data_IF_191925597133
#
_entry.id   IF_191925597133
#
_cell.length_a   1.000
_cell.length_b   1.000
_cell.length_c   1.000
_cell.angle_alpha   90.00
_cell.angle_beta   90.00
_cell.angle_gamma   90.00
#
_symmetry.space_group_name_H-M   'P 1'
#
loop_
_entity.id
_entity.type
_entity.pdbx_description
1 polymer ?
#
# COMPACT_ATOMS: atom_id res chain seq x y z
N UNK A 1 -18.38 -11.92 -18.59
CA UNK A 1 -17.20 -11.41 -18.00
C UNK A 1 -17.15 -10.86 -16.62
N UNK A 2 -16.29 -11.87 -16.24
CA UNK A 2 -16.14 -11.72 -14.41
C UNK A 2 -15.05 -10.81 -14.26
N UNK A 3 -15.25 -9.07 -14.41
CA UNK A 3 -14.37 -8.63 -13.85
C UNK A 3 -14.22 -8.52 -12.57
N UNK A 4 -13.19 -9.11 -12.01
CA UNK A 4 -12.42 -9.24 -10.95
C UNK A 4 -12.51 -8.17 -10.35
N UNK A 5 -13.69 -7.82 -9.48
CA UNK A 5 -13.78 -6.07 -8.69
C UNK A 5 -12.46 -6.28 -7.50
N UNK A 6 -11.14 -5.97 -7.80
CA UNK A 6 -10.22 -5.26 -7.30
C UNK A 6 -10.03 -3.74 -6.94
N UNK A 7 -10.99 -3.48 -6.01
CA UNK A 7 -10.82 -2.09 -5.61
C UNK A 7 -9.19 -1.74 -4.93
N UNK A 8 -8.49 -1.21 -5.98
CA UNK A 8 -7.41 -0.34 -5.51
C UNK A 8 -7.72 0.80 -5.33
N UNK A 9 -7.73 1.37 -3.92
CA UNK A 9 -8.01 2.60 -3.37
C UNK A 9 -6.45 3.23 -2.69
N UNK A 10 -5.80 4.04 -3.59
CA UNK A 10 -4.97 4.87 -2.36
C UNK A 10 -5.53 5.48 -1.29
N UNK A 11 -4.57 5.18 -0.13
CA UNK A 11 -5.16 4.95 1.40
C UNK A 11 -3.93 6.69 1.64
N UNK A 12 -2.25 6.60 0.86
CA UNK A 12 -1.89 7.36 1.74
C UNK A 12 -0.70 7.19 0.77
N UNK A 13 -0.24 8.27 1.04
CA UNK A 13 1.04 8.99 0.33
C UNK A 13 2.16 9.42 1.40
N UNK A 14 3.14 8.30 1.52
CA UNK A 14 4.69 9.10 2.58
C UNK A 14 5.35 9.80 1.66
N UNK A 15 5.63 10.86 1.50
CA UNK A 15 6.49 11.64 0.89
C UNK A 15 7.82 11.76 2.04
N UNK A 16 9.60 11.69 1.72
CA UNK A 16 10.13 11.38 2.37
C UNK A 16 11.45 11.90 1.86
N UNK A 17 12.75 12.09 2.76
CA UNK A 17 13.98 12.12 1.68
C UNK A 17 14.16 11.42 0.69
N UNK A 18 14.26 9.97 1.28
CA UNK A 18 14.57 9.17 -0.16
C UNK A 18 13.59 9.03 -1.43
N UNK A 19 12.40 9.31 -1.40
CA UNK A 19 11.36 9.46 -2.51
C UNK A 19 10.10 9.37 -1.68
N UNK A 20 9.16 9.09 -2.44
CA UNK A 20 7.52 8.57 -1.96
C UNK A 20 7.19 7.37 -1.97
N UNK A 21 6.47 7.28 -1.05
CA UNK A 21 5.69 5.46 -0.56
C UNK A 21 4.26 5.43 -0.70
N UNK A 22 3.86 5.19 -1.49
CA UNK A 22 2.47 5.16 -1.85
C UNK A 22 1.79 3.90 -1.34
N UNK A 23 0.85 3.92 -0.19
CA UNK A 23 0.00 3.14 0.17
C UNK A 23 -1.27 3.08 -0.30
N UNK A 24 -1.52 1.63 -1.05
CA UNK A 24 -2.75 1.18 -1.44
C UNK A 24 -3.46 0.18 -0.60
N UNK A 25 -4.75 0.23 -0.76
CA UNK A 25 -6.04 -0.79 -0.07
C UNK A 25 -6.72 -1.55 -1.28
N UNK A 26 -6.53 -2.54 -1.09
CA UNK A 26 -6.84 -3.61 -2.25
C UNK A 26 -7.86 -4.86 -1.71
N UNK A 27 -8.94 -3.98 -2.11
CA UNK A 27 -10.20 -4.70 -1.83
C UNK A 27 -11.10 -5.80 -2.78
N UNK A 28 -10.82 -7.03 -2.78
CA UNK A 28 -11.44 -7.98 -3.03
C UNK A 28 -13.04 -8.05 -3.07
N UNK A 29 -13.82 -8.59 -3.96
CA UNK A 29 -14.87 -8.58 -4.10
C UNK A 29 -14.69 -10.19 -3.83
N UNK A 30 -14.79 -10.76 -2.01
CA UNK A 30 -14.90 -11.99 -1.79
C UNK A 30 -14.04 -12.67 -0.44
N UNK A 31 -12.75 -11.19 -0.14
CA UNK A 31 -12.42 -11.31 0.77
C UNK A 31 -12.80 -10.74 1.75
N UNK A 32 -13.05 -11.16 2.89
CA UNK A 32 -13.28 -10.83 4.45
C UNK A 32 -12.49 -9.30 5.06
N UNK A 33 -11.08 -9.32 4.15
CA UNK A 33 -10.46 -8.11 4.92
C UNK A 33 -9.69 -7.89 3.70
N UNK A 34 -9.43 -6.58 3.40
CA UNK A 34 -8.49 -5.75 2.40
C UNK A 34 -7.06 -6.30 2.78
N UNK A 35 -6.25 -6.08 1.54
CA UNK A 35 -5.05 -6.07 1.78
C UNK A 35 -4.46 -4.66 0.94
N UNK A 36 -3.29 -4.43 1.27
CA UNK A 36 -2.33 -3.43 1.70
C UNK A 36 -1.36 -3.43 0.75
N UNK A 37 -0.76 -2.16 -0.21
CA UNK A 37 0.22 -2.48 -0.91
C UNK A 37 0.80 -1.02 -1.20
N UNK A 38 2.37 -1.22 -0.87
CA UNK A 38 2.88 -0.21 -0.87
C UNK A 38 4.17 -0.20 -2.47
N UNK A 39 3.88 0.87 -2.99
CA UNK A 39 4.45 1.06 -3.72
C UNK A 39 5.61 1.97 -3.83
N UNK A 40 6.93 2.14 -3.25
CA UNK A 40 7.86 3.23 -3.69
C UNK A 40 8.83 2.64 -5.28
N UNK A 41 9.04 3.82 -5.60
CA UNK A 41 9.64 4.20 -6.55
C UNK A 41 9.90 2.86 -7.70
N UNK A 42 8.76 2.48 -8.03
CA UNK A 42 7.89 1.42 -8.89
C UNK A 42 8.16 -0.54 -8.02
N UNK A 43 8.54 -0.61 -6.75
CA UNK A 43 8.42 -1.38 -5.99
C UNK A 43 7.20 -1.89 -5.24
N UNK A 44 5.95 -2.63 -5.86
CA UNK A 44 5.22 -2.64 -5.01
C UNK A 44 5.72 -4.53 -3.85
N UNK A 45 5.11 -3.42 -2.91
CA UNK A 45 4.78 -4.77 -1.57
C UNK A 45 3.70 -4.87 -0.65
N UNK A 46 2.79 -6.43 -0.68
CA UNK A 46 1.87 -6.33 -0.31
C UNK A 46 1.82 -6.92 0.87
N UNK A 47 1.05 -6.38 1.88
CA UNK A 47 0.98 -6.49 3.02
C UNK A 47 -0.48 -6.99 3.78
N UNK A 48 -0.81 -7.73 4.97
CA UNK A 48 -1.94 -7.97 5.39
C UNK A 48 -2.56 -7.25 6.36
N UNK A 49 -1.54 -6.35 6.84
CA UNK A 49 -1.56 -5.01 8.12
C UNK A 49 -1.93 -3.83 7.60
N UNK A 50 -2.51 -2.60 7.97
CA UNK A 50 -1.96 -1.05 7.84
C UNK A 50 -0.73 -0.94 8.17
N UNK A 51 -0.85 -1.62 9.68
CA UNK A 51 0.43 -0.84 9.96
C UNK A 51 1.56 -1.28 9.91
N UNK A 52 1.93 -2.18 9.34
CA UNK A 52 3.46 -2.96 8.64
C UNK A 52 3.26 -2.33 7.40
N UNK A 53 2.44 -1.74 6.28
CA UNK A 53 2.69 -1.02 5.43
C UNK A 53 2.88 0.05 5.86
N UNK A 54 2.43 0.82 6.41
CA UNK A 54 2.85 2.41 6.68
C UNK A 54 4.28 2.33 7.42
N UNK A 55 4.83 1.30 8.69
CA UNK A 55 6.04 1.23 8.67
C UNK A 55 7.37 0.84 7.65
N UNK A 56 6.68 0.25 6.76
CA UNK A 56 7.47 -0.04 5.50
C UNK A 56 7.81 0.97 4.60
N UNK A 57 6.46 1.66 4.10
CA UNK A 57 6.34 3.04 3.46
C UNK A 57 6.87 4.32 4.26
N UNK A 58 7.12 4.38 5.22
CA UNK A 58 7.68 5.43 5.94
C UNK A 58 9.43 4.99 6.03
N UNK A 59 9.63 3.86 6.36
CA UNK A 59 11.03 2.77 6.08
C UNK A 59 11.75 3.24 4.58
N UNK A 60 11.21 3.14 3.90
CA UNK A 60 11.31 2.95 2.27
C UNK A 60 11.66 4.68 2.22
N UNK A 61 10.40 5.25 2.42
CA UNK A 61 10.39 6.88 1.92
C UNK A 61 11.40 7.54 2.63
N UNK A 62 12.06 7.27 3.71
CA UNK A 62 13.75 7.60 4.72
C UNK A 62 12.78 8.23 5.64
N UNK A 63 11.48 9.22 6.04
CA UNK A 63 10.98 9.52 6.71
C UNK A 63 11.34 8.45 8.14
N UNK A 64 11.81 9.39 8.91
CA UNK A 64 11.95 8.96 10.43
C UNK A 64 10.89 8.87 10.95
N UNK A 65 10.30 7.02 11.51
CA UNK A 65 9.22 6.73 12.25
C UNK A 65 9.62 6.69 13.47
#
# INVERSE_FOLDING_TARGET
MSTQDHSRALLHTVEGPKGKAELYEVISSGQSQPQYEVDFGGSTISFKSMGEAYIEAGTLSGTPT
#
